data_IF_680117142000
#
_entry.id   IF_680117142000
#
_cell.length_a   1.000
_cell.length_b   1.000
_cell.length_c   1.000
_cell.angle_alpha   90.00
_cell.angle_beta   90.00
_cell.angle_gamma   90.00
#
_symmetry.space_group_name_H-M   'P 1'
#
loop_
_entity.id
_entity.type
_entity.pdbx_description
1 polymer ?
#
# COMPACT_ATOMS: atom_id res chain seq x y z
N UNK A 1 -19.03 46.82 1.60
CA UNK A 1 -17.49 46.92 1.31
C UNK A 1 -16.48 46.05 1.93
N UNK A 2 -16.92 45.90 3.44
CA UNK A 2 -16.34 44.48 4.11
C UNK A 2 -16.40 42.87 3.78
N UNK A 3 -17.56 42.31 2.82
CA UNK A 3 -18.28 41.47 2.35
C UNK A 3 -16.64 40.80 1.20
N UNK A 4 -16.80 41.75 0.34
CA UNK A 4 -15.38 41.33 -1.06
C UNK A 4 -14.74 41.23 0.00
N UNK A 5 -13.91 41.69 0.95
CA UNK A 5 -12.19 41.10 1.39
C UNK A 5 -12.85 39.89 1.91
N UNK A 6 -13.55 39.83 3.02
CA UNK A 6 -13.67 38.40 3.20
C UNK A 6 -13.30 37.01 2.28
N UNK A 7 -14.51 37.45 1.38
CA UNK A 7 -14.57 36.01 -0.21
C UNK A 7 -13.03 35.70 -0.64
N UNK A 8 -12.29 37.13 -0.34
CA UNK A 8 -11.26 37.44 -1.20
C UNK A 8 -10.18 36.89 -0.52
N UNK A 9 -9.94 36.47 0.96
CA UNK A 9 -9.59 35.90 2.00
C UNK A 9 -9.27 34.38 1.93
N UNK A 10 -10.59 34.36 2.01
CA UNK A 10 -11.04 32.62 1.80
C UNK A 10 -10.66 32.16 0.40
N UNK A 11 -10.76 32.67 -0.33
CA UNK A 11 -10.33 32.06 -1.78
C UNK A 11 -9.02 31.97 -2.08
N UNK A 12 -7.90 33.17 -1.63
CA UNK A 12 -6.82 32.98 -1.16
C UNK A 12 -6.01 32.48 -0.40
N UNK A 13 -6.72 31.74 0.82
CA UNK A 13 -6.78 30.91 1.36
C UNK A 13 -6.69 29.36 1.31
N UNK A 14 -7.81 29.24 0.94
CA UNK A 14 -8.07 27.77 -0.18
C UNK A 14 -6.85 27.20 -1.02
N UNK A 15 -6.73 28.53 -2.23
CA UNK A 15 -5.75 28.14 -2.98
C UNK A 15 -3.99 28.14 -2.28
N UNK A 16 -3.79 28.92 -1.63
CA UNK A 16 -2.57 28.77 -0.64
C UNK A 16 -2.77 27.25 0.01
N UNK A 17 -3.86 26.46 0.30
CA UNK A 17 -3.75 25.21 0.65
C UNK A 17 -3.55 23.99 -0.10
N UNK A 18 -4.20 24.73 -1.53
CA UNK A 18 -3.99 23.80 -2.63
C UNK A 18 -2.56 23.79 -3.48
N UNK A 19 -2.06 25.15 -3.17
CA UNK A 19 -0.57 25.06 -3.80
C UNK A 19 -0.13 23.96 -2.49
N UNK A 20 0.36 24.93 -1.62
CA UNK A 20 0.74 23.86 -0.61
C UNK A 20 0.83 22.05 -0.61
N UNK A 21 -0.33 21.78 -0.93
CA UNK A 21 -0.32 20.38 -0.70
C UNK A 21 0.27 19.78 -1.80
N UNK A 22 -0.14 20.81 -3.15
CA UNK A 22 0.35 19.93 -4.76
C UNK A 22 2.10 20.16 -4.47
N UNK A 23 2.61 21.20 -3.91
CA UNK A 23 3.84 21.06 -3.54
C UNK A 23 4.77 20.14 -3.09
N UNK A 24 4.15 19.79 -1.95
CA UNK A 24 4.76 18.59 -0.78
C UNK A 24 5.14 17.56 -1.52
N UNK A 25 4.31 17.34 -2.80
CA UNK A 25 3.66 15.77 -3.36
C UNK A 25 4.92 16.27 -4.32
N UNK A 26 5.01 17.16 -5.12
CA UNK A 26 6.17 17.64 -6.16
C UNK A 26 7.70 17.33 -5.54
N UNK A 27 7.52 17.86 -4.40
CA UNK A 27 9.11 17.76 -3.62
C UNK A 27 9.68 16.22 -3.63
N UNK A 28 8.65 15.29 -2.93
CA UNK A 28 9.31 13.77 -3.29
C UNK A 28 9.13 13.44 -4.48
N UNK A 29 8.90 13.78 -5.81
CA UNK A 29 9.20 13.65 -7.19
C UNK A 29 8.37 12.10 -7.50
N UNK A 30 6.99 12.62 -6.77
CA UNK A 30 6.27 11.66 -7.10
C UNK A 30 4.64 12.50 -8.27
N UNK A 31 4.28 11.94 -9.00
CA UNK A 31 3.51 12.63 -9.73
C UNK A 31 1.98 11.61 -9.42
N UNK A 32 0.54 12.19 -9.01
CA UNK A 32 -0.49 11.67 -9.36
C UNK A 32 -1.20 10.84 -10.30
N UNK A 33 -1.38 9.53 -10.53
CA UNK A 33 -1.99 8.79 -11.76
C UNK A 33 -3.70 8.32 -11.05
N UNK A 34 -3.53 8.07 -12.28
CA UNK A 34 -5.25 7.51 -12.41
C UNK A 34 -4.76 5.71 -12.83
N UNK A 35 -5.12 5.11 -11.64
CA UNK A 35 -5.06 3.55 -11.89
C UNK A 35 -5.01 2.66 -13.29
N UNK A 36 -6.55 3.43 -13.51
CA UNK A 36 -7.46 2.74 -14.77
C UNK A 36 -6.72 3.12 -15.83
N UNK A 37 -6.05 4.43 -16.15
CA UNK A 37 -5.68 4.32 -17.21
C UNK A 37 -3.71 4.07 -16.99
N UNK A 38 -2.97 3.71 -16.21
CA UNK A 38 -1.95 3.24 -15.92
C UNK A 38 -1.84 2.11 -15.97
N UNK A 39 -2.96 0.98 -15.15
CA UNK A 39 -2.56 -0.20 -15.40
C UNK A 39 -3.39 -1.25 -16.36
N UNK A 40 -3.69 -0.47 -17.41
CA UNK A 40 -4.71 -1.43 -18.72
C UNK A 40 -3.14 -2.06 -19.64
N UNK A 41 -2.54 -1.87 -19.32
CA UNK A 41 -1.60 -2.50 -20.29
C UNK A 41 -0.32 -3.64 -19.72
N UNK A 42 -0.64 -3.35 -18.12
CA UNK A 42 0.36 -4.37 -17.10
C UNK A 42 0.35 -4.82 -15.86
N UNK A 43 -1.20 -4.68 -15.60
CA UNK A 43 -1.30 -4.78 -14.11
C UNK A 43 -0.81 -6.29 -13.23
N UNK A 44 -1.27 -7.54 -14.92
CA UNK A 44 -0.69 -8.64 -14.23
C UNK A 44 0.63 -8.58 -13.83
N UNK A 45 1.36 -7.94 -14.80
CA UNK A 45 3.08 -7.82 -14.70
C UNK A 45 3.39 -7.06 -12.84
N UNK A 46 2.05 -6.41 -12.10
CA UNK A 46 2.86 -5.79 -11.30
C UNK A 46 3.18 -6.44 -10.01
N UNK A 47 2.21 -7.66 -9.61
CA UNK A 47 1.70 -8.71 -8.80
C UNK A 47 2.97 -9.78 -9.11
N UNK A 48 3.27 -10.08 -10.57
CA UNK A 48 4.23 -10.83 -10.67
C UNK A 48 5.72 -10.43 -10.22
N UNK A 49 5.73 -9.26 -9.98
CA UNK A 49 7.41 -9.14 -9.63
C UNK A 49 7.82 -8.72 -8.33
N UNK A 50 6.48 -9.28 -7.10
CA UNK A 50 6.69 -8.42 -6.47
C UNK A 50 6.43 -7.07 -5.58
N UNK A 51 5.81 -6.75 -4.68
CA UNK A 51 5.69 -5.26 -4.31
C UNK A 51 5.87 -5.15 -2.83
N UNK A 52 5.72 -4.34 -2.01
CA UNK A 52 5.97 -4.09 -0.77
C UNK A 52 4.54 -3.57 -0.06
N UNK A 53 3.75 -4.17 1.13
CA UNK A 53 2.43 -3.74 1.71
C UNK A 53 2.98 -3.37 2.73
N UNK A 54 2.61 -1.67 3.05
CA UNK A 54 2.96 -1.19 4.17
C UNK A 54 1.58 -0.90 4.80
N UNK A 55 1.59 -1.03 6.46
CA UNK A 55 0.53 -0.63 7.30
C UNK A 55 1.10 -0.42 8.92
N UNK A 56 -0.28 0.51 9.32
CA UNK A 56 0.36 1.50 10.62
C UNK A 56 0.16 2.92 10.29
N UNK A 57 0.84 3.58 11.17
CA UNK A 57 0.21 5.20 11.61
C UNK A 57 2.15 5.96 11.46
N UNK A 58 1.99 6.99 11.88
CA UNK A 58 2.89 7.80 12.57
C UNK A 58 3.66 7.22 13.34
N UNK A 59 3.29 6.86 14.37
CA UNK A 59 3.63 6.09 15.61
C UNK A 59 4.47 4.67 15.48
N UNK A 60 3.77 3.69 14.51
CA UNK A 60 4.25 2.57 14.68
C UNK A 60 3.53 2.05 13.64
N UNK A 61 4.47 1.59 12.11
CA UNK A 61 4.64 0.92 11.01
C UNK A 61 5.54 -0.05 10.55
N UNK A 62 4.68 -0.85 9.77
CA UNK A 62 5.71 -2.25 9.33
C UNK A 62 5.33 -2.82 7.90
N UNK A 63 6.45 -2.70 7.02
CA UNK A 63 5.47 -3.49 5.93
C UNK A 63 6.52 -4.59 5.58
N UNK A 64 5.85 -5.48 4.35
CA UNK A 64 6.75 -6.81 4.44
C UNK A 64 6.36 -7.11 2.49
N UNK A 65 7.64 -7.86 1.95
CA UNK A 65 7.17 -7.83 0.60
C UNK A 65 5.68 -9.12 0.58
N UNK A 66 4.93 -9.00 -0.86
CA UNK A 66 3.84 -9.34 -0.93
C UNK A 66 4.32 -9.79 -2.26
N UNK A 67 3.67 -11.30 -2.67
CA UNK A 67 4.31 -11.98 -4.38
C UNK A 67 2.80 -11.96 -4.64
N UNK A 68 1.69 -12.22 -4.21
CA UNK A 68 0.08 -11.98 -4.87
C UNK A 68 -0.56 -11.21 -4.02
N UNK A 69 -1.35 -10.88 -5.46
CA UNK A 69 -2.68 -9.70 -5.46
C UNK A 69 -3.34 -9.71 -6.66
N UNK A 70 -3.98 -8.94 -7.26
CA UNK A 70 -4.61 -8.32 -7.81
C UNK A 70 -5.62 -7.16 -8.16
N UNK A 71 -5.29 -6.68 -8.96
CA UNK A 71 -5.79 -4.69 -9.09
C UNK A 71 -7.20 -5.17 -10.20
N UNK A 72 -8.11 -4.36 -9.64
CA UNK A 72 -9.37 -4.79 -10.54
C UNK A 72 -10.67 -3.65 -10.09
N UNK A 73 -12.12 -4.46 -9.99
CA UNK A 73 -13.06 -3.42 -9.60
C UNK A 73 -14.33 -4.61 -8.66
N UNK A 74 -14.42 -3.89 -7.35
CA UNK A 74 -15.27 -4.96 -6.93
C UNK A 74 -16.44 -3.60 -6.17
N UNK A 75 -17.60 -3.78 -5.95
CA UNK A 75 -18.48 -3.11 -5.49
C UNK A 75 -18.83 -1.40 -6.37
N UNK A 76 -18.04 -1.75 -7.32
CA UNK A 76 -18.16 -0.60 -8.74
C UNK A 76 -16.93 0.37 -8.24
N UNK A 77 -15.78 -0.07 -7.07
CA UNK A 77 -14.81 0.69 -6.76
C UNK A 77 -13.66 0.16 -7.48
N UNK A 78 -12.46 0.95 -7.85
CA UNK A 78 -11.25 0.25 -8.54
C UNK A 78 -10.80 0.19 -7.29
N UNK A 79 -10.20 -1.62 -7.57
CA UNK A 79 -9.71 -2.08 -5.96
C UNK A 79 -8.99 -2.90 -6.36
N UNK A 80 -7.73 -3.09 -5.24
CA UNK A 80 -6.67 -4.08 -5.21
C UNK A 80 -6.55 -4.44 -4.12
N UNK A 81 -6.90 -6.23 -4.62
CA UNK A 81 -6.64 -7.19 -3.23
C UNK A 81 -5.35 -7.68 -3.00
N UNK A 82 -4.89 -8.03 -1.69
CA UNK A 82 -4.01 -8.49 -1.36
C UNK A 82 -3.84 -9.36 -0.50
N UNK A 83 -2.86 -10.43 -0.37
CA UNK A 83 -2.97 -11.73 0.98
C UNK A 83 -1.66 -11.33 1.27
N UNK A 84 -1.87 -11.72 2.92
CA UNK A 84 -1.16 -11.75 4.17
C UNK A 84 -1.12 -12.74 4.98
N UNK A 85 -0.07 -14.04 5.27
CA UNK A 85 0.24 -14.85 6.10
C UNK A 85 -0.04 -14.33 7.31
N UNK A 86 -0.94 -15.37 8.26
CA UNK A 86 -1.29 -14.82 9.73
C UNK A 86 -0.55 -15.12 10.83
N UNK A 87 0.71 -15.22 10.10
CA UNK A 87 2.06 -15.17 11.25
C UNK A 87 2.85 -14.29 10.88
N UNK A 88 2.60 -13.53 10.43
CA UNK A 88 3.28 -12.11 9.43
C UNK A 88 3.47 -10.81 10.22
N UNK A 89 4.12 -10.27 10.88
CA UNK A 89 4.34 -9.30 12.02
C UNK A 89 3.33 -7.94 11.17
N UNK A 90 3.59 -7.78 9.73
CA UNK A 90 2.76 -6.55 9.11
C UNK A 90 1.32 -6.98 9.34
N UNK A 91 0.68 -8.48 9.36
CA UNK A 91 -0.53 -8.71 9.63
C UNK A 91 -1.30 -8.06 10.97
N UNK A 92 -0.65 -8.13 11.99
CA UNK A 92 -1.16 -7.57 12.94
C UNK A 92 -1.05 -5.99 12.65
N UNK A 93 -0.84 -4.69 11.99
CA UNK A 93 -0.97 -4.02 11.75
C UNK A 93 -2.05 -3.74 10.53
N UNK A 94 -2.20 -4.47 9.60
CA UNK A 94 -3.30 -4.57 8.51
C UNK A 94 -4.50 -4.79 9.19
N UNK A 95 -4.88 -5.55 10.45
CA UNK A 95 -5.70 -5.82 11.25
C UNK A 95 -6.66 -4.39 11.43
N UNK A 96 -5.88 -4.07 12.62
CA UNK A 96 -6.60 -2.17 12.78
C UNK A 96 -6.33 -1.26 11.97
N UNK A 97 -5.74 -1.66 10.63
CA UNK A 97 -4.73 -0.49 9.72
C UNK A 97 -6.82 0.07 9.26
N UNK A 98 -6.97 1.39 9.26
CA UNK A 98 -8.47 1.66 7.88
C UNK A 98 -7.71 1.40 6.53
N UNK A 99 -6.21 2.19 6.17
CA UNK A 99 -5.56 2.45 4.77
C UNK A 99 -4.57 1.12 5.08
N UNK A 100 -4.14 0.97 3.80
CA UNK A 100 -3.01 0.45 3.83
C UNK A 100 -2.09 0.88 2.02
N UNK A 101 -0.68 0.66 2.04
CA UNK A 101 -0.06 0.91 0.73
C UNK A 101 0.58 -0.01 0.43
N UNK A 102 0.80 -0.14 -1.56
CA UNK A 102 1.52 -1.48 -1.61
C UNK A 102 2.24 -0.15 -2.68
N UNK A 103 3.44 -0.52 -2.61
CA UNK A 103 4.53 0.14 -3.32
C UNK A 103 5.41 -1.04 -4.07
N UNK A 104 4.94 -0.37 -5.63
CA UNK A 104 6.25 -0.93 -6.59
C UNK A 104 7.76 -0.57 -6.15
N UNK A 105 9.09 -1.23 -6.45
CA UNK A 105 10.08 -0.75 -6.81
C UNK A 105 10.84 -1.08 -7.86
N UNK A 106 11.62 -0.14 -8.11
CA UNK A 106 12.75 -1.12 -9.59
C UNK A 106 13.35 -2.40 -9.48
N UNK A 107 13.07 -3.10 -10.70
CA UNK A 107 13.67 -4.67 -10.72
C UNK A 107 14.86 -4.57 -10.09
N UNK A 108 15.82 -3.52 -10.01
CA UNK A 108 17.37 -3.14 -9.55
C UNK A 108 17.24 -3.26 -7.81
N UNK A 109 16.11 -3.23 -7.12
CA UNK A 109 16.00 -2.82 -5.78
C UNK A 109 15.58 -4.62 -5.28
N UNK A 110 16.10 -5.67 -6.26
CA UNK A 110 15.78 -7.08 -5.45
C UNK A 110 15.98 -7.63 -4.01
N UNK A 111 17.40 -6.46 -3.55
CA UNK A 111 17.59 -6.63 -2.08
C UNK A 111 16.59 -6.42 -0.92
N UNK A 112 16.41 -5.43 -1.44
CA UNK A 112 15.13 -4.82 -0.50
C UNK A 112 13.94 -5.65 -0.49
N UNK A 113 12.98 -5.92 -1.62
CA UNK A 113 11.77 -6.94 -1.40
C UNK A 113 12.13 -8.06 -0.91
N UNK A 114 13.25 -9.06 -1.16
CA UNK A 114 14.30 -9.90 -0.67
C UNK A 114 14.80 -9.98 1.10
N UNK A 115 15.02 -8.55 1.26
CA UNK A 115 15.32 -8.56 2.95
C UNK A 115 13.86 -8.16 3.47
N UNK A 116 12.84 -7.70 2.70
CA UNK A 116 11.50 -7.06 3.58
C UNK A 116 10.38 -8.09 3.23
N UNK A 117 10.46 -9.23 2.16
CA UNK A 117 10.31 -10.55 2.57
C UNK A 117 10.54 -11.62 3.93
N UNK A 118 11.88 -11.31 3.91
CA UNK A 118 12.50 -12.76 4.64
C UNK A 118 12.92 -12.65 5.75
N UNK A 119 13.02 -11.52 5.99
CA UNK A 119 13.90 -10.96 8.01
C UNK A 119 12.09 -10.20 8.23
N UNK A 120 12.12 -10.91 9.80
CA UNK A 120 10.72 -10.36 10.26
C UNK A 120 11.18 -9.01 11.40
N UNK A 121 9.97 -8.19 11.26
CA UNK A 121 9.80 -6.99 12.17
C UNK A 121 9.79 -6.83 13.58
N UNK A 122 9.61 -8.31 13.88
CA UNK A 122 9.64 -8.34 15.33
C UNK A 122 10.84 -8.36 15.72
N UNK A 123 12.29 -8.30 14.88
CA UNK A 123 13.38 -8.70 14.95
C UNK A 123 14.44 -7.09 15.05
N UNK A 124 13.93 -6.31 14.34
CA UNK A 124 14.35 -4.66 14.14
C UNK A 124 13.84 -3.78 13.18
N UNK A 125 14.31 -2.84 12.90
CA UNK A 125 13.20 -1.64 11.71
C UNK A 125 14.05 -2.01 10.28
N UNK A 126 13.15 -2.88 9.89
CA UNK A 126 13.98 -3.23 8.44
C UNK A 126 13.94 -2.16 7.59
N UNK A 127 13.42 -0.70 7.76
CA UNK A 127 13.74 0.31 6.44
C UNK A 127 14.88 0.71 7.14
N UNK A 128 15.17 1.51 8.04
CA UNK A 128 16.43 1.77 8.73
C UNK A 128 17.65 0.46 8.03
N UNK A 129 17.12 -0.98 8.39
CA UNK A 129 18.61 -1.64 8.04
C UNK A 129 18.64 -1.53 6.52
N UNK A 130 17.98 -1.30 5.47
CA UNK A 130 17.88 -0.70 3.98
C UNK A 130 18.02 0.72 3.87
N UNK A 131 18.02 1.87 4.49
CA UNK A 131 18.53 2.98 4.41
C UNK A 131 16.93 3.74 3.67
N UNK A 132 15.56 3.04 4.00
CA UNK A 132 14.58 3.33 3.35
C UNK A 132 13.97 4.67 4.03
N UNK A 133 13.07 5.41 3.24
CA UNK A 133 12.94 6.58 4.55
C UNK A 133 11.07 6.48 4.25
N UNK A 134 10.85 6.15 5.59
CA UNK A 134 9.28 5.86 5.92
C UNK A 134 8.66 7.53 5.40
N UNK A 135 7.88 8.21 4.78
CA UNK A 135 6.89 8.86 4.59
C UNK A 135 5.03 8.81 4.77
N UNK A 136 4.59 9.27 4.89
CA UNK A 136 3.00 9.14 4.99
C UNK A 136 2.14 10.04 4.21
N UNK A 137 1.08 9.25 3.79
CA UNK A 137 -0.04 10.23 2.82
C UNK A 137 -1.04 11.07 3.69
N UNK A 138 -1.53 11.54 3.52
CA UNK A 138 -2.62 12.33 3.89
C UNK A 138 -3.43 12.11 4.91
N UNK A 139 -3.59 10.66 4.80
CA UNK A 139 -4.41 9.56 5.67
C UNK A 139 -3.81 8.77 6.68
N UNK A 140 -2.21 9.28 6.52
CA UNK A 140 -1.30 9.28 7.86
C UNK A 140 -0.40 7.49 7.39
N UNK A 141 -1.29 6.98 6.39
CA UNK A 141 -0.86 5.84 6.14
C UNK A 141 0.84 5.92 5.60
N UNK A 142 1.86 4.75 5.72
CA UNK A 142 3.28 4.43 5.42
C UNK A 142 3.36 4.18 4.47
N UNK A 143 4.52 4.38 3.93
CA UNK A 143 5.12 4.64 2.57
C UNK A 143 6.26 4.83 2.43
N UNK A 144 7.22 4.17 1.78
CA UNK A 144 8.70 4.45 1.68
C UNK A 144 9.14 5.04 0.07
N UNK A 145 10.06 6.73 0.72
CA UNK A 145 10.10 7.61 -0.75
C UNK A 145 10.78 7.49 -1.97
N UNK A 146 11.31 5.63 -1.95
CA UNK A 146 11.84 5.27 -2.53
C UNK A 146 11.64 4.29 -3.69
N UNK A 147 9.93 4.28 -3.51
CA UNK A 147 9.35 3.70 -4.40
C UNK A 147 8.81 4.58 -5.05
N UNK A 148 8.69 3.44 -6.38
CA UNK A 148 8.91 3.74 -8.04
C UNK A 148 7.39 4.51 -7.95
N UNK A 149 6.39 3.64 -7.32
CA UNK A 149 4.83 3.71 -7.48
C UNK A 149 4.24 3.56 -6.03
N UNK A 150 3.32 4.54 -5.61
CA UNK A 150 2.63 3.74 -4.12
C UNK A 150 1.42 4.12 -4.39
N UNK A 151 0.44 2.73 -4.61
CA UNK A 151 -0.89 2.64 -4.64
C UNK A 151 -1.65 2.48 -2.83
N UNK A 152 -2.59 4.11 -2.28
CA UNK A 152 -2.81 3.50 -1.26
C UNK A 152 -4.02 3.37 -1.41
N UNK A 153 -5.10 2.36 -0.41
CA UNK A 153 -6.11 1.70 -0.53
C UNK A 153 -6.79 1.89 0.69
N UNK A 154 -8.14 2.21 0.90
CA UNK A 154 -9.22 1.86 2.17
C UNK A 154 -9.67 0.92 2.44
N UNK A 155 -9.47 0.08 3.30
CA UNK A 155 -9.73 -1.05 3.58
C UNK A 155 -11.52 -1.48 3.64
N UNK A 156 -11.58 -2.44 2.20
CA UNK A 156 -13.29 -2.50 2.03
C UNK A 156 -13.48 -4.41 2.65
N UNK A 157 -13.46 -4.54 2.53
CA UNK A 157 -13.16 -6.24 2.96
C UNK A 157 -11.73 -7.03 3.57
N UNK A 158 -12.29 -7.49 4.73
CA UNK A 158 -10.93 -8.65 5.26
C UNK A 158 -11.15 -9.59 5.62
N UNK A 159 -11.34 -11.04 5.51
CA UNK A 159 -10.89 -12.16 5.56
C UNK A 159 -9.75 -13.21 5.69
N UNK A 160 -9.80 -14.06 6.85
CA UNK A 160 -8.91 -15.35 6.58
C UNK A 160 -9.23 -16.77 5.69
N UNK A 161 -8.63 -16.68 4.66
CA UNK A 161 -9.18 -18.13 3.79
C UNK A 161 -9.46 -19.31 4.49
N UNK A 162 -10.51 -19.91 4.55
CA UNK A 162 -11.22 -21.22 5.37
C UNK A 162 -11.00 -22.17 4.17
N UNK A 163 -10.04 -23.04 5.20
CA UNK A 163 -9.78 -24.61 3.96
C UNK A 163 -10.70 -25.27 3.84
N UNK A 164 -12.28 -25.40 4.64
CA UNK A 164 -13.34 -25.81 3.87
C UNK A 164 -13.87 -25.32 2.75
N UNK A 165 -13.81 -24.59 1.97
CA UNK A 165 -13.82 -23.45 0.82
C UNK A 165 -12.69 -23.95 -0.24
N UNK A 166 -11.42 -24.94 0.45
CA UNK A 166 -10.54 -24.94 -0.82
C UNK A 166 -11.27 -25.79 -1.49
N UNK A 167 -11.02 -25.53 -3.13
CA UNK A 167 -12.11 -26.37 -4.39
C UNK A 167 -10.84 -27.24 -5.17
N UNK A 168 -9.87 -26.97 -4.71
CA UNK A 168 -8.59 -27.80 -5.49
C UNK A 168 -7.96 -28.35 -4.40
N UNK A 169 -6.50 -29.24 -4.61
CA UNK A 169 -5.33 -29.62 -3.74
C UNK A 169 -4.41 -28.89 -3.69
N UNK A 170 -4.27 -27.96 -4.82
CA UNK A 170 -3.23 -26.84 -4.82
C UNK A 170 -2.97 -26.13 -3.24
N UNK A 171 -4.36 -25.00 -3.07
CA UNK A 171 -4.15 -24.52 -1.56
C UNK A 171 -3.70 -25.47 -0.55
N UNK A 172 -4.47 -26.00 -0.63
CA UNK A 172 -4.14 -27.77 0.88
C UNK A 172 -2.68 -28.02 0.82
N UNK A 173 -2.07 -28.09 -0.53
CA UNK A 173 -0.55 -28.53 -0.54
C UNK A 173 -0.08 -27.46 0.45
N UNK A 174 0.08 -26.48 -0.26
CA UNK A 174 0.80 -25.46 0.10
C UNK A 174 0.44 -25.63 1.60
N UNK A 175 -0.56 -24.99 2.01
CA UNK A 175 -0.94 -24.62 3.20
C UNK A 175 -0.53 -25.85 4.51
N UNK A 176 -0.12 -26.74 3.80
CA UNK A 176 0.30 -28.28 4.58
C UNK A 176 2.04 -27.83 5.32
N UNK A 177 2.73 -27.05 4.56
CA UNK A 177 3.81 -26.74 4.85
C UNK A 177 4.14 -25.37 4.75
N UNK A 178 3.08 -24.61 4.72
CA UNK A 178 3.32 -23.44 4.47
C UNK A 178 3.58 -22.54 6.02
N UNK A 179 5.38 -22.09 6.35
CA UNK A 179 5.57 -21.78 7.58
C UNK A 179 4.76 -20.45 8.70
N UNK A 180 4.18 -19.18 7.61
CA UNK A 180 3.76 -18.32 7.88
C UNK A 180 2.18 -18.42 8.10
N UNK A 181 1.50 -19.83 8.00
CA UNK A 181 0.13 -19.97 8.54
C UNK A 181 -0.64 -19.03 7.05
N UNK A 182 -2.46 -19.54 7.39
CA UNK A 182 -3.04 -19.44 6.29
C UNK A 182 -3.27 -17.47 5.69
N UNK A 183 -3.28 -17.17 4.28
CA UNK A 183 -3.27 -16.01 4.45
C UNK A 183 -4.37 -15.35 4.62
N UNK A 184 -4.88 -14.29 4.73
CA UNK A 184 -6.23 -13.47 5.19
C UNK A 184 -5.78 -12.47 3.77
N UNK A 185 -7.42 -12.35 2.98
CA UNK A 185 -7.52 -11.61 2.40
C UNK A 185 -7.80 -10.19 2.54
N UNK A 186 -7.27 -9.21 1.95
CA UNK A 186 -7.46 -7.99 2.49
C UNK A 186 -7.93 -7.11 0.68
N UNK A 187 -9.30 -6.47 0.73
CA UNK A 187 -9.42 -5.85 -0.38
C UNK A 187 -10.11 -4.38 -0.21
N UNK A 188 -8.80 -3.65 -0.53
CA UNK A 188 -9.27 -1.99 -0.43
C UNK A 188 -9.58 -1.28 -1.66
N UNK A 189 -10.37 -0.37 -1.93
CA UNK A 189 -10.55 0.98 -2.91
C UNK A 189 -9.55 1.20 -2.45
N UNK A 190 -9.42 2.08 -4.22
CA UNK A 190 -7.98 2.50 -4.44
C UNK A 190 -8.59 3.74 -3.76
N UNK A 191 -7.75 4.81 -3.29
CA UNK A 191 -8.15 6.40 -2.88
C UNK A 191 -7.19 7.47 -3.46
N UNK A 192 -5.83 6.37 -3.51
CA UNK A 192 -4.70 7.84 -4.06
C UNK A 192 -3.69 6.48 -4.95
N UNK A 193 -2.93 6.98 -5.74
CA UNK A 193 -2.02 6.75 -6.43
C UNK A 193 -1.24 7.88 -6.98
N UNK A 194 0.17 7.44 -6.79
CA UNK A 194 1.18 8.28 -7.36
C UNK A 194 2.33 7.23 -7.64
N UNK A 195 3.50 7.44 -9.03
CA UNK A 195 4.50 7.27 -9.48
C UNK A 195 5.66 8.32 -10.02
N UNK A 196 6.71 7.83 -10.11
CA UNK A 196 7.74 8.95 -10.54
C UNK A 196 7.95 9.25 -11.83
#
# INVERSE_FOLDING_TARGET
MKIHHFIKAILASAMLFATLNAFAQEQEGFKKIDVKEDFTENGFQWFRDAELLAAGDKEKSKAMTIGWGGIGTLWGRTSLTVYVAEKRYTKEFMDKAEYFTVMAFNVKDSKVLNYMGTKSGRDGDKAQALGLHTAYTENGTPYYTEAAMVIECKIMYAAPFDPQYFKSDAPKRMYANFPAGIHSMYIGEVVNAWKR
#
